data_IF_032518431031
#
_entry.id   IF_032518431031
#
_cell.length_a   1.000
_cell.length_b   1.000
_cell.length_c   1.000
_cell.angle_alpha   90.00
_cell.angle_beta   90.00
_cell.angle_gamma   90.00
#
_symmetry.space_group_name_H-M   'P 1'
#
loop_
_entity.id
_entity.type
_entity.pdbx_description
1 polymer ?
#
# COMPACT_ATOMS: atom_id res chain seq x y z
N UNK A 1 32.32 -26.48 18.43
CA UNK A 1 31.13 -26.96 16.80
C UNK A 1 29.38 -26.16 17.16
N UNK A 2 28.91 -26.62 17.95
CA UNK A 2 27.36 -26.03 18.21
C UNK A 2 27.10 -24.55 17.87
N UNK A 3 27.83 -24.04 18.36
CA UNK A 3 27.57 -22.07 18.47
C UNK A 3 27.89 -21.68 17.00
N UNK A 4 28.87 -22.48 16.21
CA UNK A 4 29.51 -22.16 15.12
C UNK A 4 28.23 -22.47 13.77
N UNK A 5 27.68 -23.58 14.22
CA UNK A 5 26.48 -24.02 13.28
C UNK A 5 25.54 -22.91 13.14
N UNK A 6 25.02 -22.72 14.68
CA UNK A 6 23.93 -22.27 14.88
C UNK A 6 23.83 -20.70 14.05
N UNK A 7 25.04 -20.14 14.16
CA UNK A 7 25.39 -18.90 13.66
C UNK A 7 25.09 -18.99 11.98
N UNK A 8 25.68 -19.64 11.39
CA UNK A 8 26.24 -20.12 10.16
C UNK A 8 24.05 -20.28 9.71
N UNK A 9 23.47 -21.22 10.35
CA UNK A 9 22.09 -21.67 10.17
C UNK A 9 21.27 -20.28 9.93
N UNK A 10 21.84 -19.28 11.09
CA UNK A 10 20.75 -17.85 11.12
C UNK A 10 21.22 -17.39 10.21
N UNK A 11 22.26 -17.15 10.17
CA UNK A 11 23.03 -16.44 8.54
C UNK A 11 22.52 -16.70 7.37
N UNK A 12 22.68 -18.43 7.37
CA UNK A 12 21.66 -18.66 5.92
C UNK A 12 20.31 -17.85 5.59
N UNK A 13 19.87 -18.08 6.84
CA UNK A 13 17.92 -17.88 6.91
C UNK A 13 17.77 -16.83 6.79
N UNK A 14 18.26 -15.63 7.45
CA UNK A 14 18.84 -14.28 7.11
C UNK A 14 18.78 -13.53 5.97
N UNK A 15 19.88 -14.57 5.32
CA UNK A 15 20.26 -13.91 3.35
C UNK A 15 19.38 -14.61 2.49
N UNK A 16 18.10 -15.76 2.96
CA UNK A 16 17.68 -16.50 2.03
C UNK A 16 16.01 -15.34 2.52
N UNK A 17 16.32 -14.57 3.56
CA UNK A 17 14.98 -14.22 3.76
C UNK A 17 14.95 -12.52 3.09
N UNK A 18 16.29 -12.18 3.23
CA UNK A 18 16.71 -10.86 2.85
C UNK A 18 16.29 -10.86 0.93
N UNK A 19 17.19 -12.06 0.55
CA UNK A 19 17.19 -12.41 -0.87
C UNK A 19 15.44 -12.97 -1.76
N UNK A 20 14.89 -12.87 -0.64
CA UNK A 20 12.70 -13.16 -0.90
C UNK A 20 12.39 -11.88 -1.06
N UNK A 21 13.00 -11.13 -0.50
CA UNK A 21 12.21 -9.83 -0.62
C UNK A 21 12.48 -9.02 -1.67
N UNK A 22 10.99 -9.21 -3.09
CA UNK A 22 11.44 -8.20 -3.75
C UNK A 22 10.04 -7.34 -3.66
N UNK A 23 10.82 -5.75 -3.97
CA UNK A 23 10.04 -4.51 -3.97
C UNK A 23 9.09 -5.12 -5.20
N UNK A 24 7.81 -5.26 -5.15
CA UNK A 24 6.94 -5.29 -6.17
C UNK A 24 5.54 -5.01 -5.42
N UNK A 25 5.67 -3.49 -6.13
CA UNK A 25 4.36 -3.03 -6.30
C UNK A 25 3.98 -3.55 -7.92
N UNK A 26 2.46 -4.59 -7.35
CA UNK A 26 2.65 -5.33 -8.71
C UNK A 26 1.51 -4.22 -9.05
N UNK A 27 1.79 -3.97 -10.90
CA UNK A 27 0.99 -3.43 -11.08
C UNK A 27 -0.39 -4.13 -11.83
N UNK A 28 -1.74 -3.12 -11.58
CA UNK A 28 -2.46 -3.75 -11.69
C UNK A 28 -3.79 -2.88 -12.35
N UNK A 29 -3.83 -2.81 -13.59
CA UNK A 29 -4.89 -2.48 -14.44
C UNK A 29 -4.62 -2.68 -15.64
N UNK A 30 -4.84 -2.76 -16.82
CA UNK A 30 -5.02 -2.96 -18.30
C UNK A 30 -5.29 -1.01 -18.87
N UNK A 31 -4.68 -1.44 -19.68
CA UNK A 31 -4.42 0.03 -19.99
C UNK A 31 -5.80 1.31 -20.34
N UNK A 32 -6.40 2.08 -19.56
CA UNK A 32 -7.79 2.58 -19.71
C UNK A 32 -7.83 3.25 -21.43
N UNK A 33 -9.73 2.57 -21.47
CA UNK A 33 -10.21 3.44 -22.65
C UNK A 33 -9.94 5.03 -22.76
N UNK A 34 -9.38 5.84 -23.60
CA UNK A 34 -9.39 7.01 -23.87
C UNK A 34 -10.02 7.79 -22.80
N UNK A 35 -11.05 7.37 -22.53
CA UNK A 35 -12.42 7.76 -22.51
C UNK A 35 -12.36 8.15 -20.71
N UNK A 36 -11.96 7.09 -20.36
CA UNK A 36 -11.86 6.61 -18.77
C UNK A 36 -11.22 7.72 -18.04
N UNK A 37 -11.49 7.83 -16.68
CA UNK A 37 -10.85 8.44 -15.62
C UNK A 37 -9.87 7.51 -15.00
N UNK A 38 -8.85 7.69 -15.22
CA UNK A 38 -7.63 6.99 -14.46
C UNK A 38 -7.17 7.12 -13.04
N UNK A 39 -7.33 6.56 -11.92
CA UNK A 39 -6.92 7.19 -10.70
C UNK A 39 -5.77 6.33 -10.01
N UNK A 40 -4.80 7.53 -10.24
CA UNK A 40 -3.50 7.58 -9.87
C UNK A 40 -3.26 7.19 -8.61
N UNK A 41 -2.97 5.61 -7.95
CA UNK A 41 -2.75 5.49 -6.16
C UNK A 41 -1.78 5.73 -6.13
N UNK A 42 -0.97 6.44 -5.33
CA UNK A 42 0.32 6.29 -4.56
C UNK A 42 0.79 5.71 -3.29
N UNK A 43 1.45 4.81 -2.80
CA UNK A 43 1.41 4.47 -1.33
C UNK A 43 2.39 5.77 -0.83
N UNK A 44 1.79 6.36 0.70
CA UNK A 44 2.71 7.19 1.01
C UNK A 44 3.39 6.78 2.18
N UNK A 45 2.46 6.50 3.34
CA UNK A 45 2.49 5.81 4.47
C UNK A 45 2.01 4.54 5.22
N UNK A 46 2.37 3.42 5.78
CA UNK A 46 2.39 2.54 6.42
C UNK A 46 2.40 2.50 8.15
N UNK A 47 0.95 2.69 8.58
CA UNK A 47 1.35 2.96 10.24
C UNK A 47 0.26 1.71 11.11
N UNK A 48 1.57 0.50 11.46
CA UNK A 48 1.00 -0.75 11.62
C UNK A 48 0.86 -0.99 13.31
N UNK A 49 0.71 0.54 14.22
CA UNK A 49 -0.27 0.78 15.31
C UNK A 49 -0.86 0.90 14.97
N UNK A 50 -1.90 1.70 14.26
CA UNK A 50 -3.12 2.22 13.76
C UNK A 50 -4.03 1.16 12.66
N UNK A 51 -3.10 0.56 12.52
CA UNK A 51 -3.65 0.03 10.73
C UNK A 51 -3.98 0.41 9.59
N UNK A 52 -2.81 1.34 9.52
CA UNK A 52 -3.51 2.42 8.59
C UNK A 52 -2.81 2.37 7.54
N UNK A 53 -3.34 2.89 6.25
CA UNK A 53 -2.06 3.08 4.81
C UNK A 53 -2.92 4.56 4.32
N UNK A 54 -2.02 5.27 4.41
CA UNK A 54 -2.32 6.76 3.48
C UNK A 54 -1.38 6.60 2.20
N UNK A 55 -2.50 6.79 1.23
CA UNK A 55 -2.30 6.67 -0.41
C UNK A 55 -2.60 7.86 -0.39
N UNK A 56 -1.80 8.38 -1.41
CA UNK A 56 -2.18 9.70 -2.36
C UNK A 56 -2.72 9.28 -4.05
N UNK A 57 -4.10 10.07 -4.11
CA UNK A 57 -5.16 10.02 -5.13
C UNK A 57 -5.20 10.89 -6.22
N UNK A 58 -4.34 10.55 -7.30
CA UNK A 58 -4.41 11.82 -8.25
C UNK A 58 -5.30 10.97 -9.75
N UNK A 59 -6.45 12.14 -9.75
CA UNK A 59 -7.53 11.53 -10.94
C UNK A 59 -6.47 11.90 -12.27
N UNK A 60 -6.46 11.31 -13.20
CA UNK A 60 -5.82 11.46 -14.69
C UNK A 60 -7.31 11.28 -16.01
N UNK A 61 -6.94 11.67 -16.90
CA UNK A 61 -7.50 11.14 -18.14
C UNK A 61 -6.79 11.22 -19.12
N UNK A 62 -6.79 9.79 -20.08
CA UNK A 62 -5.98 9.97 -21.36
C UNK A 62 -6.70 10.96 -22.53
N UNK A 63 -5.67 11.57 -23.61
CA UNK A 63 -5.90 12.51 -24.19
C UNK A 63 -6.83 13.77 -24.15
N UNK A 64 -7.50 14.46 -24.96
CA UNK A 64 -7.97 15.62 -24.41
C UNK A 64 -9.04 16.07 -23.78
N UNK A 65 -8.47 14.92 -22.28
CA UNK A 65 -9.91 14.48 -21.19
C UNK A 65 -11.02 15.32 -20.71
N UNK A 66 -12.24 15.27 -21.07
CA UNK A 66 -13.08 16.23 -20.94
C UNK A 66 -13.82 15.91 -19.22
N UNK A 67 -12.99 15.86 -18.38
CA UNK A 67 -13.00 16.39 -16.90
C UNK A 67 -11.75 16.24 -16.37
N UNK A 68 -10.35 16.19 -17.10
CA UNK A 68 -9.62 16.65 -16.46
C UNK A 68 -8.62 16.22 -17.27
N UNK A 69 -7.28 17.24 -17.53
CA UNK A 69 -5.71 16.90 -18.07
C UNK A 69 -4.95 16.33 -17.65
N UNK A 70 -5.49 15.96 -16.13
CA UNK A 70 -4.05 15.87 -15.41
C UNK A 70 -3.35 16.86 -14.74
N UNK A 71 -3.37 18.11 -14.89
CA UNK A 71 -3.02 19.45 -14.58
C UNK A 71 -4.29 19.94 -13.89
N UNK A 72 -5.41 20.59 -14.80
CA UNK A 72 -6.48 20.63 -14.01
C UNK A 72 -7.97 20.21 -14.61
N UNK A 73 -8.79 20.90 -13.31
CA UNK A 73 -9.96 19.77 -13.63
C UNK A 73 -11.18 20.96 -14.87
N UNK A 74 -11.33 19.96 -15.86
CA UNK A 74 -12.21 20.99 -16.69
C UNK A 74 -13.41 20.75 -16.40
N UNK A 75 -14.10 19.66 -15.69
CA UNK A 75 -15.56 19.52 -15.49
C UNK A 75 -15.62 19.17 -13.80
N UNK A 76 -16.75 19.46 -13.39
CA UNK A 76 -17.29 19.10 -11.55
C UNK A 76 -16.98 17.31 -11.97
N UNK A 77 -16.59 16.74 -10.99
CA UNK A 77 -16.22 15.61 -10.51
C UNK A 77 -16.43 15.01 -9.47
N UNK A 78 -16.67 14.28 -9.06
CA UNK A 78 -16.17 13.47 -7.29
C UNK A 78 -15.25 12.05 -7.58
N UNK A 79 -14.72 11.46 -7.13
CA UNK A 79 -13.92 9.62 -6.35
C UNK A 79 -15.02 9.94 -5.40
N UNK A 80 -15.90 8.58 -4.84
CA UNK A 80 -16.22 7.88 -4.19
C UNK A 80 -15.17 7.06 -3.89
N UNK A 81 -14.61 6.79 -2.56
CA UNK A 81 -13.60 5.79 -2.38
C UNK A 81 -14.14 5.22 -0.67
N UNK A 82 -14.09 3.89 -0.79
CA UNK A 82 -14.99 3.43 0.53
C UNK A 82 -13.47 2.53 1.65
N UNK A 83 -14.03 1.93 2.65
CA UNK A 83 -12.93 1.38 3.25
C UNK A 83 -11.85 2.46 4.27
N UNK A 84 -12.34 3.78 3.54
CA UNK A 84 -11.44 5.10 4.22
C UNK A 84 -11.90 5.58 5.61
N UNK A 85 -10.74 5.88 6.63
CA UNK A 85 -11.39 6.80 7.86
C UNK A 85 -11.39 8.14 7.69
N UNK A 86 -12.73 8.89 7.87
CA UNK A 86 -12.98 10.30 7.09
C UNK A 86 -13.64 10.59 6.10
N UNK A 87 -13.74 11.48 5.16
CA UNK A 87 -14.24 11.66 4.04
C UNK A 87 -14.12 10.53 2.96
N UNK A 88 -15.39 10.10 2.43
CA UNK A 88 -15.52 8.66 1.14
C UNK A 88 -15.60 9.74 0.09
N UNK A 89 -16.28 11.09 0.21
CA UNK A 89 -15.79 11.84 -1.03
C UNK A 89 -15.05 12.76 -1.44
N UNK A 90 -13.95 12.72 -2.39
CA UNK A 90 -13.33 13.58 -2.82
C UNK A 90 -13.87 14.40 -4.18
N UNK A 91 -14.37 15.64 -3.45
CA UNK A 91 -14.88 16.53 -5.20
C UNK A 91 -13.42 17.35 -5.74
N UNK A 92 -13.61 17.17 -6.59
CA UNK A 92 -12.99 18.29 -7.66
C UNK A 92 -13.87 19.44 -8.77
N UNK A 93 -13.26 20.30 -8.49
CA UNK A 93 -14.04 21.74 -8.77
C UNK A 93 -13.62 21.63 -10.19
N UNK A 94 -14.16 22.50 -10.99
CA UNK A 94 -13.96 23.17 -12.52
C UNK A 94 -12.93 24.34 -12.00
N UNK A 95 -11.74 24.47 -13.15
CA UNK A 95 -10.78 25.51 -13.32
C UNK A 95 -10.01 25.76 -11.93
N UNK A 96 -9.93 24.74 -11.13
CA UNK A 96 -8.95 24.55 -9.96
C UNK A 96 -7.60 23.48 -10.85
N UNK A 97 -6.49 23.59 -10.15
CA UNK A 97 -5.20 22.58 -10.33
C UNK A 97 -5.62 21.49 -9.79
N UNK A 98 -5.46 19.91 -10.40
CA UNK A 98 -5.50 18.97 -9.47
C UNK A 98 -4.67 18.77 -8.74
N UNK A 99 -5.07 18.54 -7.31
CA UNK A 99 -4.42 18.22 -5.81
C UNK A 99 -4.65 16.85 -5.59
N UNK A 100 -3.29 16.13 -5.24
CA UNK A 100 -3.16 15.27 -4.44
C UNK A 100 -3.96 14.95 -3.68
N UNK A 101 -5.06 13.73 -3.53
CA UNK A 101 -6.46 13.93 -2.18
C UNK A 101 -5.81 12.46 -1.27
N UNK A 102 -4.54 13.07 -0.38
CA UNK A 102 -4.79 11.88 0.90
C UNK A 102 -6.02 11.20 1.74
N UNK A 103 -5.91 10.19 0.99
CA UNK A 103 -6.52 8.58 1.38
C UNK A 103 -6.51 8.08 2.96
N UNK A 104 -6.81 7.83 4.10
CA UNK A 104 -6.53 6.64 4.31
C UNK A 104 -7.57 5.89 4.21
N UNK A 105 -7.13 4.60 4.29
CA UNK A 105 -7.53 3.30 4.73
C UNK A 105 -7.24 2.58 5.62
N UNK A 106 -8.58 2.28 6.52
CA UNK A 106 -8.42 1.52 7.47
C UNK A 106 -8.31 -0.11 7.19
N UNK A 107 -6.99 -0.83 7.60
CA UNK A 107 -7.28 -2.29 7.02
C UNK A 107 -6.85 -2.98 8.63
N UNK A 108 -7.44 -4.30 8.34
CA UNK A 108 -7.30 -5.54 9.22
C UNK A 108 -6.28 -6.17 8.80
N UNK A 109 -5.31 -6.44 10.50
CA UNK A 109 -4.46 -6.69 10.82
C UNK A 109 -3.61 -6.60 12.31
N UNK A 110 -3.08 -7.43 12.25
CA UNK A 110 -2.49 -7.29 13.96
C UNK A 110 -1.12 -7.12 14.08
N UNK A 111 -0.61 -5.93 14.43
CA UNK A 111 0.89 -5.87 14.84
C UNK A 111 1.19 -7.01 15.99
N UNK A 112 0.87 -7.28 16.79
CA UNK A 112 1.23 -8.71 17.70
C UNK A 112 1.19 -9.89 16.90
N UNK A 113 1.66 -9.76 15.48
CA UNK A 113 2.03 -11.03 14.97
C UNK A 113 3.30 -10.52 14.08
N UNK A 114 4.06 -9.31 14.59
CA UNK A 114 5.40 -9.14 14.27
C UNK A 114 6.11 -10.06 13.84
N UNK A 115 7.44 -10.01 13.59
CA UNK A 115 7.89 -9.47 12.29
C UNK A 115 6.76 -10.01 10.81
N UNK A 116 5.83 -10.96 11.03
CA UNK A 116 4.98 -11.66 10.11
C UNK A 116 4.10 -11.01 9.73
N UNK A 117 3.66 -9.97 10.46
CA UNK A 117 2.68 -9.22 10.50
C UNK A 117 1.77 -8.81 8.94
N UNK A 118 0.34 -9.11 8.87
CA UNK A 118 0.28 -8.97 7.19
C UNK A 118 -1.27 -7.97 7.33
N UNK A 119 -1.55 -6.29 6.73
CA UNK A 119 -2.79 -5.82 6.52
C UNK A 119 -3.31 -6.03 5.41
N UNK A 120 -4.52 -6.33 5.54
CA UNK A 120 -5.71 -6.42 4.21
C UNK A 120 -6.58 -5.40 4.06
N UNK A 121 -6.97 -4.99 2.98
CA UNK A 121 -8.36 -4.23 2.97
C UNK A 121 -8.95 -4.31 1.29
N UNK A 122 -10.47 -4.43 1.36
CA UNK A 122 -10.91 -4.42 -0.21
C UNK A 122 -11.78 -2.55 -0.10
N UNK A 123 -11.26 -1.96 -0.84
CA UNK A 123 -11.62 -0.93 -1.16
C UNK A 123 -12.46 -0.56 -2.62
N UNK A 124 -13.79 0.05 -2.42
CA UNK A 124 -14.35 -0.07 -3.96
C UNK A 124 -14.05 1.61 -3.91
N UNK A 125 -14.07 1.73 -5.49
CA UNK A 125 -13.86 3.10 -6.09
C UNK A 125 -14.64 3.47 -7.14
N UNK A 126 -15.41 4.60 -7.20
CA UNK A 126 -16.05 4.58 -8.42
C UNK A 126 -15.53 6.72 -8.72
N UNK A 127 -15.69 7.17 -9.55
CA UNK A 127 -15.52 8.53 -9.97
C UNK A 127 -16.98 8.73 -10.62
N UNK A 128 -17.55 9.79 -10.80
CA UNK A 128 -19.30 10.10 -10.64
C UNK A 128 -19.41 11.41 -10.89
N UNK A 129 -20.44 11.60 -11.42
CA UNK A 129 -20.57 13.50 -11.51
C UNK A 129 -22.48 13.28 -11.60
N UNK A 130 -22.54 14.56 -10.69
CA UNK A 130 -23.90 14.76 -10.17
C UNK A 130 -24.71 15.35 -11.32
N UNK A 131 -25.86 15.12 -12.14
CA UNK A 131 -26.99 15.35 -12.74
C UNK A 131 -27.16 16.06 -12.34
N UNK A 132 -27.69 17.56 -12.98
CA UNK A 132 -29.18 17.84 -12.71
C UNK A 132 -30.00 18.10 -11.61
N UNK A 133 -30.61 16.85 -11.09
CA UNK A 133 -31.21 16.21 -10.40
C UNK A 133 -30.30 15.65 -9.10
N UNK A 134 -28.85 16.23 -8.87
CA UNK A 134 -28.08 15.29 -7.89
C UNK A 134 -28.33 13.63 -7.95
N UNK A 135 -28.50 13.09 -9.11
CA UNK A 135 -28.48 11.47 -9.26
C UNK A 135 -27.01 11.45 -9.72
N UNK A 136 -26.70 10.66 -8.94
CA UNK A 136 -24.72 9.94 -9.50
C UNK A 136 -24.83 9.16 -10.83
N UNK A 137 -24.09 9.84 -11.50
CA UNK A 137 -23.98 9.20 -12.92
C UNK A 137 -22.84 8.72 -13.16
N UNK A 138 -22.23 7.17 -12.58
CA UNK A 138 -21.00 7.12 -12.56
C UNK A 138 -20.35 7.22 -14.06
N UNK A 139 -18.86 7.47 -14.04
CA UNK A 139 -17.74 7.59 -14.84
C UNK A 139 -16.84 6.01 -15.25
N UNK A 140 -16.74 5.66 -16.27
CA UNK A 140 -15.64 4.59 -16.85
C UNK A 140 -14.54 5.22 -15.75
N UNK A 141 -14.08 4.12 -14.91
CA UNK A 141 -13.02 4.58 -13.92
C UNK A 141 -12.21 3.43 -14.48
N UNK A 142 -10.69 4.05 -14.28
CA UNK A 142 -9.68 2.95 -14.09
C UNK A 142 -8.91 3.40 -12.81
N UNK A 143 -8.08 2.11 -12.20
CA UNK A 143 -7.29 2.34 -11.54
C UNK A 143 -5.33 1.90 -11.71
N UNK A 144 -4.47 2.98 -11.53
CA UNK A 144 -3.20 2.67 -12.09
C UNK A 144 -2.93 2.93 -10.52
N UNK A 145 -1.61 1.92 -10.24
CA UNK A 145 -0.83 2.10 -9.05
C UNK A 145 0.62 2.42 -9.18
N UNK A 146 1.03 3.85 -8.66
CA UNK A 146 1.95 4.53 -9.22
C UNK A 146 2.84 4.60 -7.92
N UNK A 147 3.81 4.79 -8.26
CA UNK A 147 5.23 5.21 -7.20
C UNK A 147 6.69 4.26 -6.86
N UNK A 148 6.77 4.55 -5.66
CA UNK A 148 7.87 3.62 -5.01
C UNK A 148 7.08 3.00 -3.74
N UNK A 149 7.58 2.06 -3.69
CA UNK A 149 6.93 1.48 -2.50
C UNK A 149 7.08 2.43 -1.15
N UNK A 150 6.70 1.98 0.26
CA UNK A 150 7.08 2.96 1.57
C UNK A 150 7.70 1.71 1.88
N UNK A 151 8.78 2.45 2.24
CA UNK A 151 10.39 2.19 3.04
C UNK A 151 9.91 1.03 3.91
N UNK A 152 10.66 -0.35 3.88
CA UNK A 152 10.34 -1.25 4.98
C UNK A 152 8.79 -2.00 5.31
N UNK A 153 8.33 -1.64 4.01
CA UNK A 153 6.68 -2.61 3.68
C UNK A 153 6.87 -2.95 2.21
N UNK A 154 6.21 -4.29 2.01
CA UNK A 154 5.57 -4.65 0.59
C UNK A 154 4.42 -4.55 0.44
N UNK A 155 4.11 -3.57 -0.30
CA UNK A 155 2.82 -2.98 -0.46
C UNK A 155 2.52 -3.84 -2.24
N UNK A 156 1.17 -4.48 -1.81
CA UNK A 156 0.36 -4.89 -3.01
C UNK A 156 -0.71 -4.24 -3.09
N UNK A 157 -1.23 -3.46 -4.41
CA UNK A 157 -2.30 -3.35 -4.84
C UNK A 157 -2.93 -3.62 -6.30
N UNK A 158 -4.31 -4.27 -6.41
CA UNK A 158 -4.63 -5.11 -7.40
C UNK A 158 -6.34 -4.28 -7.46
N UNK A 159 -6.28 -3.45 -8.79
CA UNK A 159 -7.75 -3.27 -8.77
C UNK A 159 -8.26 -4.10 -9.41
N UNK A 160 -9.70 -4.42 -9.52
CA UNK A 160 -10.13 -5.04 -10.38
C UNK A 160 -11.92 -4.87 -10.58
N UNK A 161 -12.34 -5.35 -11.87
CA UNK A 161 -13.93 -4.85 -12.36
C UNK A 161 -14.68 -5.40 -11.32
N UNK A 162 -15.64 -4.61 -10.55
CA UNK A 162 -16.32 -5.13 -9.39
C UNK A 162 -18.05 -4.90 -9.67
N UNK A 163 -18.42 -5.19 -11.13
CA UNK A 163 -19.46 -4.62 -11.77
C UNK A 163 -20.22 -3.23 -11.68
N UNK A 164 -21.05 -2.66 -12.40
CA UNK A 164 -22.09 -1.61 -12.35
C UNK A 164 -20.92 0.13 -12.32
N UNK A 165 -19.89 -0.10 -13.17
CA UNK A 165 -19.17 0.90 -13.03
C UNK A 165 -18.21 1.24 -11.73
N UNK A 166 -18.00 0.26 -10.73
CA UNK A 166 -17.52 0.04 -9.70
C UNK A 166 -15.84 -0.72 -9.44
N UNK A 167 -14.94 0.08 -9.00
CA UNK A 167 -13.73 -1.26 -9.18
C UNK A 167 -13.22 -1.01 -7.76
N UNK A 168 -12.94 -2.52 -7.41
CA UNK A 168 -12.38 -2.96 -6.40
C UNK A 168 -10.94 -3.24 -6.06
N UNK A 169 -10.54 -2.47 -5.36
CA UNK A 169 -8.76 -2.49 -5.03
C UNK A 169 -8.73 -3.18 -3.93
N UNK A 170 -8.01 -4.38 -3.95
CA UNK A 170 -7.88 -4.84 -2.96
C UNK A 170 -6.41 -4.78 -2.57
N UNK A 171 -5.88 -4.38 -1.62
CA UNK A 171 -4.70 -3.44 -0.82
C UNK A 171 -4.34 -4.52 0.24
N UNK A 172 -3.01 -5.05 0.41
CA UNK A 172 -2.65 -5.71 1.20
C UNK A 172 -1.09 -5.16 1.24
N UNK A 173 -0.72 -5.37 2.51
CA UNK A 173 0.67 -4.65 3.28
C UNK A 173 1.34 -5.36 4.23
N UNK A 174 2.31 -6.00 4.07
CA UNK A 174 3.02 -6.95 5.27
C UNK A 174 4.85 -6.20 5.04
N UNK A 175 5.81 -6.91 5.86
CA UNK A 175 6.93 -6.59 6.06
C UNK A 175 7.76 -6.90 5.11
N UNK A 176 8.66 -6.10 4.72
CA UNK A 176 9.97 -6.40 3.66
C UNK A 176 10.70 -7.41 4.13
N UNK A 177 10.97 -7.84 3.30
CA UNK A 177 11.99 -9.40 3.45
C UNK A 177 13.33 -8.70 4.31
N UNK A 178 13.67 -7.10 3.82
CA UNK A 178 14.96 -7.20 4.74
C UNK A 178 14.55 -6.04 6.16
N UNK A 179 13.87 -5.29 6.22
CA UNK A 179 13.23 -5.11 7.63
C UNK A 179 12.68 -6.69 8.41
N UNK A 180 12.53 -8.19 8.38
CA UNK A 180 12.11 -9.09 8.56
C UNK A 180 13.40 -9.65 9.04
N UNK A 181 14.40 -9.51 7.94
CA UNK A 181 15.66 -10.43 8.43
C UNK A 181 16.66 -9.09 9.23
N UNK A 182 16.78 -7.91 9.15
CA UNK A 182 17.07 -7.40 10.14
C UNK A 182 16.32 -7.82 11.80
N UNK A 183 15.46 -7.78 11.72
CA UNK A 183 14.81 -7.73 13.04
C UNK A 183 15.41 -8.70 13.86
N UNK A 184 15.25 -10.35 13.14
CA UNK A 184 15.78 -11.55 13.36
C UNK A 184 17.04 -11.69 13.61
N UNK A 185 17.74 -10.84 13.09
CA UNK A 185 19.63 -10.87 12.96
C UNK A 185 19.76 -9.81 14.22
N UNK A 186 18.82 -8.87 14.83
CA UNK A 186 18.80 -7.97 16.16
C UNK A 186 18.66 -8.93 17.07
N UNK A 187 17.17 -9.19 17.40
CA UNK A 187 16.83 -10.99 18.61
C UNK A 187 17.57 -11.92 18.42
N UNK A 188 18.52 -12.20 17.49
CA UNK A 188 19.67 -13.15 17.80
C UNK A 188 20.60 -12.47 18.30
N UNK A 189 21.15 -11.15 18.13
CA UNK A 189 22.19 -10.78 18.93
C UNK A 189 21.99 -10.79 20.09
N UNK A 190 20.34 -10.40 20.69
CA UNK A 190 20.31 -10.20 22.11
C UNK A 190 19.88 -11.57 22.40
N UNK A 191 19.82 -12.58 22.12
CA UNK A 191 20.58 -13.42 22.73
C UNK A 191 21.68 -14.76 22.43
N UNK A 192 22.06 -14.31 21.45
CA UNK A 192 23.38 -14.71 21.61
C UNK A 192 24.64 -14.28 22.63
N UNK A 193 24.54 -12.57 23.06
CA UNK A 193 25.56 -12.04 23.60
C UNK A 193 25.56 -12.33 25.03
N UNK A 194 24.16 -12.61 25.53
CA UNK A 194 23.86 -12.66 27.06
C UNK A 194 24.69 -14.58 27.19
N UNK A 195 24.28 -15.04 25.95
CA UNK A 195 24.53 -16.56 26.20
C UNK A 195 25.95 -16.88 26.50
N UNK A 196 26.33 -16.37 25.72
CA UNK A 196 28.11 -16.04 25.61
C UNK A 196 28.73 -15.95 26.82
N UNK A 197 28.26 -14.85 27.33
CA UNK A 197 28.55 -14.03 28.61
C UNK A 197 28.52 -15.51 29.85
N UNK A 198 27.61 -15.81 29.54
CA UNK A 198 26.87 -16.54 31.16
C UNK A 198 27.93 -18.46 30.77
N UNK A 199 28.03 -18.50 29.35
CA UNK A 199 28.74 -19.28 29.20
C UNK A 199 30.24 -19.40 29.33
N UNK A 200 30.84 -18.06 28.97
CA UNK A 200 32.14 -18.15 29.50
C UNK A 200 32.05 -17.63 31.19
N UNK A 201 31.12 -16.90 31.77
CA UNK A 201 31.20 -16.99 33.55
C UNK A 201 31.09 -18.50 33.90
N UNK A 202 30.57 -19.68 33.70
CA UNK A 202 30.60 -20.41 34.04
C UNK A 202 31.47 -21.56 33.73
N UNK A 203 32.54 -21.12 32.88
CA UNK A 203 33.88 -21.85 32.13
C UNK A 203 35.19 -21.76 33.54
N UNK A 204 34.95 -20.09 33.77
CA UNK A 204 35.99 -19.69 34.45
C UNK A 204 35.64 -19.28 35.93
N UNK A 205 34.67 -20.36 36.36
CA UNK A 205 34.26 -20.40 37.72
C UNK A 205 34.92 -21.96 38.25
#
# INVERSE_FOLDING_TARGET
MGGIVAILALYVTVVALYASGSDVVSRGGDDPSADAVSLILTPEKMDAATSRLTVSLLPKQAGEGEYTNGITVSKPFYVLVSAVAGSTAVQYEPSRLVEPAEVSFVMDGAIAEWPFDRYRVTSFMVAGVDDEKAETIPLPTAVDVSGRGVTGWDITMTAHDAGDGLIAVDISASRSGATVAFGIVLLTLMVIIPTLSLIHILRFR
#
